data_IF_563851658861
#
_entry.id   IF_563851658861
#
_cell.length_a   1.000
_cell.length_b   1.000
_cell.length_c   1.000
_cell.angle_alpha   90.00
_cell.angle_beta   90.00
_cell.angle_gamma   90.00
#
_symmetry.space_group_name_H-M   'P 1'
#
loop_
_entity.id
_entity.type
_entity.pdbx_description
1 polymer ?
#
# COMPACT_ATOMS: atom_id res chain seq x y z
N UNK A 1 22.80 -3.74 -2.34
CA UNK A 1 21.61 -4.61 -2.94
C UNK A 1 21.62 -4.54 -4.84
N UNK A 2 21.36 -6.31 -5.20
CA UNK A 2 21.20 -6.38 -6.37
C UNK A 2 19.93 -6.88 -7.07
N UNK A 3 19.54 -6.91 -8.30
CA UNK A 3 18.55 -7.33 -8.71
C UNK A 3 18.85 -9.12 -9.63
N UNK A 4 17.94 -10.01 -9.22
CA UNK A 4 17.49 -11.26 -9.68
C UNK A 4 16.40 -11.07 -10.74
N UNK A 5 16.81 -12.49 -11.88
CA UNK A 5 15.44 -12.48 -12.44
C UNK A 5 14.96 -14.00 -12.41
N UNK A 6 14.90 -14.26 -11.14
CA UNK A 6 14.82 -15.84 -11.02
C UNK A 6 13.40 -16.42 -11.78
N UNK A 7 12.50 -15.51 -12.41
CA UNK A 7 11.27 -15.44 -13.10
C UNK A 7 11.50 -15.29 -14.97
N UNK A 8 12.77 -15.39 -14.96
CA UNK A 8 13.17 -14.84 -16.81
C UNK A 8 12.01 -13.83 -17.12
N UNK A 9 12.14 -12.66 -16.83
CA UNK A 9 11.18 -11.49 -17.37
C UNK A 9 11.96 -11.53 -18.47
N UNK A 10 11.49 -10.90 -18.94
CA UNK A 10 11.83 -10.31 -21.08
C UNK A 10 12.63 -9.49 -20.44
N UNK A 11 13.92 -9.06 -21.49
CA UNK A 11 14.47 -7.90 -20.92
C UNK A 11 13.98 -6.63 -21.11
N UNK A 12 13.21 -6.27 -22.43
CA UNK A 12 12.47 -5.48 -22.06
C UNK A 12 11.96 -4.83 -20.64
N UNK A 13 10.68 -5.72 -20.25
CA UNK A 13 10.05 -5.64 -19.40
C UNK A 13 11.15 -5.36 -17.71
N UNK A 14 12.21 -6.72 -17.99
CA UNK A 14 13.64 -6.82 -17.39
C UNK A 14 13.81 -5.06 -17.12
N UNK A 15 14.43 -4.52 -18.19
CA UNK A 15 15.13 -2.92 -17.69
C UNK A 15 14.32 -1.67 -17.37
N UNK A 16 12.70 -2.17 -17.50
CA UNK A 16 12.01 -1.40 -17.18
C UNK A 16 11.45 -1.34 -15.73
N UNK A 17 11.48 -2.51 -15.24
CA UNK A 17 11.86 -2.97 -13.89
C UNK A 17 12.52 -2.56 -12.41
N UNK A 18 13.82 -2.68 -13.27
CA UNK A 18 15.17 -2.65 -13.05
C UNK A 18 15.53 -0.82 -12.95
N UNK A 19 14.84 0.20 -13.95
CA UNK A 19 14.99 1.34 -14.09
C UNK A 19 15.74 2.35 -13.07
N UNK A 20 15.04 2.07 -11.68
CA UNK A 20 14.93 3.26 -10.45
C UNK A 20 15.40 2.11 -9.67
N UNK A 21 16.68 2.36 -9.25
CA UNK A 21 17.77 1.88 -8.25
C UNK A 21 17.25 2.78 -6.80
N UNK A 22 16.37 1.99 -5.61
CA UNK A 22 15.68 2.78 -4.87
C UNK A 22 17.25 3.10 -4.06
N UNK A 23 17.99 4.08 -3.81
CA UNK A 23 19.50 3.98 -3.13
C UNK A 23 18.83 4.43 -1.57
N UNK A 24 18.47 3.21 -0.68
CA UNK A 24 18.44 3.21 0.83
C UNK A 24 19.30 4.39 1.80
N UNK A 25 19.13 5.62 1.30
CA UNK A 25 20.03 6.41 2.64
C UNK A 25 19.29 5.88 3.91
N UNK A 26 19.89 5.38 4.88
CA UNK A 26 19.44 5.20 5.99
C UNK A 26 18.88 6.27 7.21
N UNK A 27 19.81 7.43 6.52
CA UNK A 27 19.38 8.70 7.33
C UNK A 27 18.15 9.39 7.25
N UNK A 28 17.31 8.77 5.95
CA UNK A 28 16.15 8.57 5.35
C UNK A 28 15.30 8.24 5.68
N UNK A 29 13.60 8.78 5.86
CA UNK A 29 12.80 7.65 6.40
C UNK A 29 11.74 8.85 5.32
N UNK A 30 10.38 7.66 4.88
CA UNK A 30 9.47 8.42 4.28
C UNK A 30 7.97 7.61 4.70
N UNK A 31 6.91 8.23 4.27
CA UNK A 31 5.84 8.27 4.47
C UNK A 31 5.64 6.17 4.28
N UNK A 32 5.73 6.18 3.17
CA UNK A 32 5.67 4.33 2.59
C UNK A 32 6.20 3.68 3.53
N UNK A 33 7.25 3.82 4.22
CA UNK A 33 8.27 3.38 5.27
C UNK A 33 7.11 3.02 6.17
N UNK A 34 7.15 4.68 7.27
CA UNK A 34 6.24 4.24 8.13
C UNK A 34 4.87 3.95 8.03
N UNK A 35 4.26 3.39 7.24
CA UNK A 35 3.35 2.56 6.65
C UNK A 35 3.36 1.02 7.16
N UNK A 36 4.55 0.68 7.34
CA UNK A 36 5.24 -0.59 7.55
C UNK A 36 4.97 -0.97 8.71
N UNK A 37 5.04 -2.36 9.35
CA UNK A 37 5.03 -2.82 10.78
C UNK A 37 6.60 -2.63 11.16
N UNK A 38 6.29 -2.09 12.73
CA UNK A 38 7.80 -2.01 13.44
C UNK A 38 8.87 -2.93 12.72
N UNK A 39 8.34 -4.23 12.56
CA UNK A 39 9.55 -5.82 12.22
C UNK A 39 9.86 -5.23 11.27
N UNK A 40 9.26 -5.00 10.02
CA UNK A 40 9.32 -5.11 8.73
C UNK A 40 10.69 -3.88 8.67
N UNK A 41 10.33 -2.46 9.37
CA UNK A 41 11.37 -1.64 9.59
C UNK A 41 12.49 -1.62 10.38
N UNK A 42 12.40 -2.43 11.53
CA UNK A 42 13.72 -2.81 11.77
C UNK A 42 14.28 -3.64 11.47
N UNK A 43 13.65 -4.52 10.92
CA UNK A 43 14.57 -6.08 9.92
C UNK A 43 14.86 -5.66 8.29
N UNK A 44 14.33 -5.16 8.26
CA UNK A 44 14.73 -4.24 6.60
C UNK A 44 16.01 -3.60 6.53
N UNK A 45 15.99 -2.67 7.59
CA UNK A 45 17.33 -1.65 8.26
C UNK A 45 18.71 -2.85 8.30
N UNK A 46 18.22 -4.07 9.03
CA UNK A 46 19.81 -4.78 9.58
C UNK A 46 19.87 -5.54 8.54
N UNK A 47 19.19 -5.92 7.15
CA UNK A 47 19.61 -6.68 6.02
C UNK A 47 19.68 -6.04 4.94
N UNK A 48 20.94 -6.30 3.63
CA UNK A 48 20.53 -6.29 2.29
C UNK A 48 20.13 -7.53 1.61
N UNK A 49 18.81 -7.39 0.81
CA UNK A 49 18.56 -8.99 0.12
C UNK A 49 18.44 -8.18 -1.35
N UNK A 50 18.69 -8.95 -2.08
CA UNK A 50 18.38 -8.45 -3.80
C UNK A 50 17.05 -9.01 -3.45
N UNK A 51 16.48 -8.28 -4.82
CA UNK A 51 15.45 -8.34 -5.03
C UNK A 51 14.83 -9.13 -6.35
N UNK A 52 13.97 -10.26 -6.24
CA UNK A 52 13.96 -10.19 -7.60
C UNK A 52 13.09 -9.20 -8.45
N UNK A 53 13.34 -9.01 -9.70
CA UNK A 53 12.19 -8.18 -10.43
C UNK A 53 10.40 -8.37 -10.50
N UNK A 54 10.22 -9.41 -10.45
CA UNK A 54 8.98 -9.97 -10.06
C UNK A 54 8.60 -9.26 -9.16
N UNK A 55 9.13 -9.26 -7.65
CA UNK A 55 8.63 -8.79 -6.96
C UNK A 55 8.00 -7.14 -7.18
N UNK A 56 9.01 -6.22 -8.05
CA UNK A 56 8.37 -4.74 -8.33
C UNK A 56 7.79 -4.89 -9.23
N UNK A 57 7.06 -5.39 -10.03
CA UNK A 57 5.98 -5.64 -10.95
C UNK A 57 4.58 -4.25 -10.36
N UNK A 58 4.25 -4.92 -9.26
CA UNK A 58 3.00 -3.80 -9.04
C UNK A 58 3.18 -2.69 -8.42
N UNK A 59 4.01 -2.21 -8.00
CA UNK A 59 4.28 -0.66 -7.71
C UNK A 59 5.03 -0.35 -8.83
N UNK A 60 5.87 -0.76 -10.00
CA UNK A 60 6.24 -0.52 -10.80
C UNK A 60 4.97 0.39 -11.67
N UNK A 61 3.96 -0.71 -12.08
CA UNK A 61 2.61 -0.21 -12.47
C UNK A 61 1.74 0.90 -12.02
N UNK A 62 1.97 0.99 -10.71
CA UNK A 62 0.99 2.01 -10.19
C UNK A 62 2.17 3.61 -10.14
N UNK A 63 3.62 3.66 -10.22
CA UNK A 63 4.36 4.60 -10.51
C UNK A 63 3.60 4.75 -11.91
N UNK A 64 4.01 3.70 -13.12
CA UNK A 64 3.97 4.53 -14.17
C UNK A 64 2.31 4.91 -14.92
N UNK A 65 1.14 4.70 -13.79
CA UNK A 65 -0.15 5.22 -13.82
C UNK A 65 0.26 6.92 -13.28
N UNK A 66 0.89 6.88 -11.62
CA UNK A 66 0.89 8.26 -11.67
C UNK A 66 2.27 9.15 -12.65
N UNK A 67 2.72 8.65 -12.92
CA UNK A 67 3.93 9.26 -14.26
C UNK A 67 2.94 9.70 -15.51
N UNK A 68 2.10 8.69 -15.85
CA UNK A 68 1.19 9.08 -17.14
C UNK A 68 0.11 10.58 -16.40
N UNK A 69 -0.43 10.48 -15.18
CA UNK A 69 -1.16 11.32 -14.94
C UNK A 69 -0.46 12.75 -14.64
N UNK A 70 0.66 12.68 -14.55
CA UNK A 70 1.50 13.90 -13.73
C UNK A 70 2.56 14.09 -15.01
N UNK A 71 2.44 13.35 -16.50
CA UNK A 71 2.72 14.35 -17.59
C UNK A 71 1.67 15.13 -18.33
N UNK A 72 0.21 14.30 -18.29
CA UNK A 72 -0.81 15.24 -18.51
C UNK A 72 -1.22 16.43 -17.51
N UNK A 73 -0.06 16.69 -16.35
CA UNK A 73 -0.90 18.21 -15.53
C UNK A 73 0.14 19.07 -16.26
N UNK A 74 1.10 18.27 -16.46
CA UNK A 74 2.49 18.75 -17.05
C UNK A 74 2.80 19.65 -18.22
N UNK A 75 1.44 19.34 -19.12
CA UNK A 75 1.63 19.49 -20.72
C UNK A 75 1.28 20.95 -20.74
N UNK A 76 1.68 21.30 -21.96
CA UNK A 76 1.28 22.81 -22.79
C UNK A 76 -0.04 22.78 -22.85
N UNK A 77 -0.36 21.73 -23.39
CA UNK A 77 -1.99 21.58 -23.35
C UNK A 77 -2.86 21.28 -22.85
N UNK A 78 -2.61 21.50 -21.17
CA UNK A 78 -3.25 21.31 -19.69
C UNK A 78 -4.74 22.00 -20.12
N UNK A 79 -4.97 23.16 -20.23
CA UNK A 79 -6.28 23.56 -20.71
C UNK A 79 -7.01 23.27 -21.35
N UNK A 80 -6.86 22.79 -22.40
CA UNK A 80 -7.72 21.88 -23.94
C UNK A 80 -7.48 20.49 -23.59
N UNK A 81 -7.03 19.53 -22.49
CA UNK A 81 -7.48 18.43 -21.96
C UNK A 81 -8.34 18.68 -20.60
N UNK A 82 -8.09 19.77 -19.82
CA UNK A 82 -9.63 20.14 -18.77
C UNK A 82 -10.79 20.26 -19.70
N UNK A 83 -10.81 21.24 -20.89
CA UNK A 83 -12.15 21.37 -21.58
C UNK A 83 -12.63 19.82 -22.44
N UNK A 84 -11.82 19.08 -22.89
CA UNK A 84 -12.13 17.88 -23.35
C UNK A 84 -12.41 16.92 -22.54
N UNK A 85 -11.91 17.10 -21.18
CA UNK A 85 -12.41 15.96 -20.00
C UNK A 85 -13.70 16.69 -19.84
N UNK A 86 -14.61 17.86 -20.22
CA UNK A 86 -16.06 18.34 -19.62
C UNK A 86 -15.77 19.61 -18.46
N UNK A 87 -15.19 19.70 -18.32
CA UNK A 87 -14.41 20.64 -17.42
C UNK A 87 -14.35 21.80 -17.75
N UNK A 88 -14.99 23.43 -17.14
CA UNK A 88 -14.72 24.52 -17.88
C UNK A 88 -14.17 25.68 -16.22
N UNK A 89 -13.11 25.32 -16.23
CA UNK A 89 -12.25 26.17 -14.71
C UNK A 89 -12.57 27.79 -15.47
N UNK A 90 -12.70 28.65 -14.52
CA UNK A 90 -12.88 29.85 -14.30
C UNK A 90 -11.64 30.58 -14.31
N UNK A 91 -10.54 30.04 -14.09
CA UNK A 91 -8.74 30.33 -13.90
C UNK A 91 -8.36 29.21 -14.32
N UNK A 92 -7.22 29.63 -15.07
CA UNK A 92 -5.73 28.69 -15.44
C UNK A 92 -5.19 28.25 -14.00
N UNK A 93 -4.28 26.95 -14.46
CA UNK A 93 -3.54 26.15 -13.68
C UNK A 93 -2.11 26.78 -13.71
N UNK A 94 -1.16 27.16 -12.53
CA UNK A 94 0.27 27.23 -12.47
C UNK A 94 0.62 26.21 -11.75
N UNK A 95 1.49 25.34 -12.60
CA UNK A 95 1.85 23.50 -12.11
C UNK A 95 3.21 23.82 -11.06
N UNK A 96 3.06 23.42 -10.21
CA UNK A 96 4.74 23.50 -9.97
C UNK A 96 5.19 24.92 -9.95
N UNK A 97 4.74 26.17 -9.28
CA UNK A 97 5.20 27.17 -9.50
C UNK A 97 6.34 27.52 -8.18
N UNK A 98 7.27 27.71 -8.63
CA UNK A 98 8.08 28.65 -8.09
C UNK A 98 7.63 29.99 -6.84
N UNK A 99 7.20 30.71 -7.64
CA UNK A 99 6.30 31.95 -6.87
C UNK A 99 5.22 31.74 -8.05
N UNK A 100 4.01 31.48 -7.11
CA UNK A 100 2.66 31.37 -7.73
C UNK A 100 2.14 32.46 -8.31
N UNK A 101 1.58 32.35 -9.43
CA UNK A 101 0.92 33.57 -10.84
C UNK A 101 -0.28 34.15 -9.61
N UNK A 102 -0.63 35.19 -9.19
CA UNK A 102 -1.74 35.34 -8.63
C UNK A 102 -3.36 35.57 -9.38
N UNK A 103 -2.81 35.16 -10.70
CA UNK A 103 -4.18 35.25 -11.53
C UNK A 103 -4.20 33.73 -11.60
N UNK A 104 -3.69 33.06 -11.58
CA UNK A 104 -3.66 31.20 -11.56
C UNK A 104 -3.83 30.35 -10.42
N UNK A 105 -4.55 29.08 -10.83
CA UNK A 105 -4.57 28.51 -9.38
C UNK A 105 -3.16 27.31 -9.55
N UNK A 106 -2.34 27.85 -8.46
CA UNK A 106 -1.63 26.43 -8.25
C UNK A 106 -1.80 24.85 -7.83
N UNK A 107 -1.03 24.25 -8.48
CA UNK A 107 -1.12 22.68 -8.28
C UNK A 107 0.31 22.36 -7.94
N UNK A 108 0.51 21.67 -7.20
CA UNK A 108 1.79 20.93 -6.73
C UNK A 108 1.71 19.14 -6.82
N UNK A 109 2.69 19.14 -8.01
CA UNK A 109 2.38 17.48 -8.16
C UNK A 109 4.06 17.02 -8.23
N UNK A 110 3.89 16.06 -7.76
CA UNK A 110 5.00 15.02 -7.32
C UNK A 110 6.26 15.76 -6.63
N UNK A 111 5.86 17.41 -5.94
CA UNK A 111 7.25 18.05 -5.69
C UNK A 111 7.29 17.36 -3.94
N UNK A 112 8.61 16.92 -4.39
CA UNK A 112 9.30 16.96 -3.38
C UNK A 112 9.47 17.69 -2.24
N UNK A 113 9.45 17.12 -0.44
CA UNK A 113 9.62 17.70 0.60
C UNK A 113 10.19 17.27 1.54
N UNK A 114 11.16 17.77 2.07
CA UNK A 114 12.43 17.19 2.95
C UNK A 114 12.49 17.97 3.90
N UNK A 115 12.71 17.30 5.56
CA UNK A 115 12.93 18.23 6.88
C UNK A 115 13.86 17.51 7.34
N UNK A 116 15.01 18.25 8.51
CA UNK A 116 15.58 17.33 9.28
C UNK A 116 14.18 17.12 10.57
N UNK A 117 14.00 15.78 10.71
CA UNK A 117 12.84 15.54 11.81
C UNK A 117 13.74 14.08 12.71
N UNK A 118 14.46 14.28 13.89
CA UNK A 118 14.49 13.33 14.77
C UNK A 118 15.97 12.77 14.30
N UNK A 119 16.87 13.34 13.95
CA UNK A 119 18.07 13.17 13.50
C UNK A 119 18.01 12.06 12.29
N UNK A 120 16.89 11.79 11.46
CA UNK A 120 16.59 11.96 10.23
C UNK A 120 16.11 12.98 9.02
N UNK A 121 16.17 12.62 7.87
CA UNK A 121 15.56 13.34 7.04
C UNK A 121 14.30 12.60 6.37
N UNK A 122 13.00 13.21 7.24
CA UNK A 122 11.91 13.32 6.79
C UNK A 122 11.17 13.77 5.59
N UNK A 123 11.08 12.47 4.35
CA UNK A 123 10.69 13.16 2.93
C UNK A 123 9.82 12.24 2.26
N UNK A 124 9.03 13.13 1.80
CA UNK A 124 7.77 12.83 0.90
C UNK A 124 7.70 13.78 -0.19
N UNK A 125 6.86 13.24 -1.62
CA UNK A 125 6.34 13.44 -2.69
C UNK A 125 4.58 13.06 -2.69
N UNK A 126 4.14 14.82 -2.12
CA UNK A 126 2.46 13.75 -2.74
C UNK A 126 2.02 14.13 -3.91
N UNK A 127 1.33 13.13 -4.63
CA UNK A 127 1.03 13.29 -5.22
C UNK A 127 0.35 14.34 -6.42
N UNK A 128 -0.36 15.08 -5.68
CA UNK A 128 -0.89 16.08 -5.93
C UNK A 128 -2.01 17.22 -4.25
N UNK A 129 -1.26 18.34 -4.71
CA UNK A 129 -1.63 19.56 -3.60
C UNK A 129 -2.33 20.69 -4.23
N UNK A 130 -3.93 20.38 -4.31
CA UNK A 130 -4.66 21.52 -5.08
C UNK A 130 -5.72 22.17 -4.29
N UNK A 131 -5.92 23.66 -4.18
CA UNK A 131 -6.71 24.37 -3.49
C UNK A 131 -6.36 23.87 -1.45
N UNK A 132 -5.43 24.15 -1.31
CA UNK A 132 -5.31 23.48 0.20
C UNK A 132 -5.45 21.86 0.95
N UNK A 133 -5.73 21.40 -0.49
CA UNK A 133 -6.49 19.44 -0.28
C UNK A 133 -5.07 18.80 -0.60
N UNK A 134 -4.71 17.37 -0.34
CA UNK A 134 -3.82 16.51 -0.09
C UNK A 134 -4.76 15.51 -1.05
N UNK A 135 -4.02 14.76 -2.54
CA UNK A 135 -4.86 14.39 -3.01
C UNK A 135 -3.68 13.15 -3.29
N UNK A 136 -4.10 11.74 -2.96
CA UNK A 136 -3.10 10.92 -3.50
C UNK A 136 -3.83 9.86 -4.15
N UNK A 137 -2.79 9.20 -5.41
CA UNK A 137 -2.97 8.05 -6.00
C UNK A 137 -3.32 6.65 -6.05
N UNK A 138 -3.61 5.91 -6.12
CA UNK A 138 -4.34 4.63 -6.02
C UNK A 138 -4.31 3.54 -6.97
N UNK A 139 -4.05 2.87 -7.94
CA UNK A 139 -4.16 1.73 -8.75
C UNK A 139 -4.47 0.41 -8.08
N UNK A 140 -5.82 0.03 -8.26
CA UNK A 140 -5.83 -1.20 -7.38
C UNK A 140 -6.71 -2.14 -8.44
N UNK A 141 -7.00 -3.58 -7.60
CA UNK A 141 -8.40 -3.93 -8.15
C UNK A 141 -9.02 -3.65 -7.28
N UNK A 142 -10.86 -3.92 -7.92
CA UNK A 142 -11.96 -4.18 -7.26
C UNK A 142 -11.31 -4.59 -5.73
N UNK A 143 -11.04 -5.83 -6.05
CA UNK A 143 -11.60 -6.76 -4.64
C UNK A 143 -10.64 -5.97 -3.59
N UNK A 144 -9.83 -5.79 -3.92
CA UNK A 144 -8.95 -4.91 -2.86
C UNK A 144 -9.37 -3.46 -2.39
N UNK A 145 -9.88 -2.93 -3.47
CA UNK A 145 -10.76 -1.70 -3.00
C UNK A 145 -11.76 -1.37 -1.69
N UNK A 146 -12.25 -3.13 -2.02
CA UNK A 146 -13.52 -2.94 -1.36
C UNK A 146 -13.02 -3.36 0.43
N UNK A 147 -11.53 -3.82 0.49
CA UNK A 147 -11.02 -4.16 1.81
C UNK A 147 -10.37 -3.05 2.08
N UNK A 148 -10.71 -1.80 1.65
CA UNK A 148 -9.35 -0.90 2.00
C UNK A 148 -10.09 0.00 3.08
N UNK A 149 -9.30 0.78 4.13
CA UNK A 149 -9.98 1.37 5.22
C UNK A 149 -9.37 2.75 5.12
N UNK A 150 -9.47 3.88 5.71
CA UNK A 150 -8.95 5.28 5.86
C UNK A 150 -7.29 4.93 6.23
N UNK A 151 -7.35 4.32 7.49
CA UNK A 151 -5.90 3.65 8.50
C UNK A 151 -5.03 3.30 7.96
N UNK A 152 -5.07 2.55 6.41
CA UNK A 152 -4.33 1.52 5.91
C UNK A 152 -3.28 2.79 4.82
N UNK A 153 -3.95 4.10 4.72
CA UNK A 153 -3.07 5.40 4.24
C UNK A 153 -2.55 6.37 5.16
N UNK A 154 -3.12 6.54 6.75
CA UNK A 154 -2.93 7.49 7.23
C UNK A 154 -1.31 8.04 7.51
N UNK A 155 -0.44 7.21 7.39
CA UNK A 155 1.11 7.34 7.87
C UNK A 155 1.83 8.01 6.75
N UNK A 156 1.21 7.64 5.22
CA UNK A 156 1.72 8.51 4.27
C UNK A 156 1.15 10.00 3.87
N UNK A 157 -0.13 9.69 4.13
CA UNK A 157 -0.59 11.17 4.28
C UNK A 157 -0.65 12.08 5.26
N UNK A 158 -0.07 11.59 6.41
CA UNK A 158 0.44 12.16 7.87
C UNK A 158 1.71 12.64 6.94
N UNK A 159 2.11 11.74 6.65
CA UNK A 159 4.22 12.35 6.43
C UNK A 159 3.31 13.69 5.49
N UNK A 160 2.89 13.43 4.24
CA UNK A 160 2.72 14.38 3.45
C UNK A 160 1.80 15.99 4.07
N UNK A 161 0.85 15.92 4.90
CA UNK A 161 0.53 17.10 5.39
C UNK A 161 1.30 17.86 6.70
N UNK A 162 2.27 16.83 7.39
CA UNK A 162 3.59 17.70 8.07
C UNK A 162 4.32 18.32 6.85
N UNK A 163 4.94 17.42 6.32
CA UNK A 163 6.10 18.59 5.41
C UNK A 163 5.50 19.31 4.02
N UNK A 164 4.33 19.21 3.43
CA UNK A 164 3.90 20.48 2.84
C UNK A 164 2.86 21.17 3.68
N UNK A 165 2.48 21.50 4.82
CA UNK A 165 2.00 22.51 5.52
C UNK A 165 1.61 23.52 5.11
N UNK A 166 2.48 24.34 4.54
CA UNK A 166 2.58 25.43 4.00
C UNK A 166 1.73 25.59 3.01
N UNK A 167 1.31 24.42 1.99
CA UNK A 167 0.39 24.17 1.29
C UNK A 167 -0.80 23.70 1.61
N UNK A 168 -0.77 22.61 2.25
CA UNK A 168 -2.00 21.83 2.89
C UNK A 168 -2.51 22.84 4.02
N UNK A 169 -3.72 23.17 3.89
CA UNK A 169 -4.44 23.49 4.84
C UNK A 169 -5.94 22.60 5.62
N UNK A 170 -6.24 22.01 4.76
CA UNK A 170 -7.33 20.92 4.75
C UNK A 170 -6.98 19.75 5.45
N UNK A 171 -7.49 19.70 6.57
CA UNK A 171 -8.05 18.42 7.59
C UNK A 171 -7.58 17.22 6.96
N UNK A 172 -8.65 17.04 6.01
CA UNK A 172 -9.02 15.71 5.25
C UNK A 172 -8.20 15.73 3.90
N UNK A 173 -8.22 14.53 4.09
CA UNK A 173 -6.54 14.01 2.48
C UNK A 173 -7.61 13.41 1.91
N UNK A 174 -7.91 13.32 0.13
CA UNK A 174 -8.32 12.70 -0.58
C UNK A 174 -7.89 11.41 -1.30
N UNK A 175 -7.84 10.12 -1.24
CA UNK A 175 -7.79 9.02 -1.69
C UNK A 175 -8.00 9.07 -3.37
N UNK A 176 -7.67 8.87 -4.34
CA UNK A 176 -8.01 8.94 -5.81
C UNK A 176 -7.99 7.35 -6.45
N UNK A 177 -8.79 6.68 -6.04
CA UNK A 177 -8.27 4.86 -6.69
C UNK A 177 -8.74 5.31 -8.37
N UNK A 178 -7.93 4.20 -8.89
CA UNK A 178 -8.00 3.67 -10.25
C UNK A 178 -8.30 2.51 -10.34
N UNK A 179 -9.61 1.68 -10.57
CA UNK A 179 -9.84 0.23 -10.54
C UNK A 179 -9.39 -0.08 -11.90
N UNK A 180 -8.20 -0.94 -11.51
CA UNK A 180 -7.33 -1.85 -12.97
C UNK A 180 -8.80 -2.54 -13.95
N UNK A 181 -9.58 -3.35 -13.21
CA UNK A 181 -10.73 -4.37 -13.54
C UNK A 181 -12.28 -4.70 -12.96
N UNK A 182 -12.86 -2.72 -12.96
CA UNK A 182 -13.96 -2.37 -13.10
C UNK A 182 -14.36 -2.73 -13.79
N UNK A 183 -15.65 -3.10 -13.87
CA UNK A 183 -17.00 -3.53 -15.07
C UNK A 183 -18.27 -3.11 -14.67
N UNK A 184 -18.08 -2.29 -15.89
CA UNK A 184 -19.92 -1.35 -16.16
C UNK A 184 -21.03 -2.46 -16.21
N UNK A 185 -20.64 -3.64 -16.36
CA UNK A 185 -21.93 -4.58 -16.21
C UNK A 185 -21.56 -4.92 -15.13
N UNK A 186 -20.90 -5.13 -13.70
CA UNK A 186 -21.14 -5.17 -12.78
C UNK A 186 -21.71 -3.96 -11.93
N UNK A 187 -21.24 -2.96 -12.67
CA UNK A 187 -21.92 -1.93 -11.57
C UNK A 187 -23.95 -1.66 -11.42
N UNK A 188 -24.63 -2.80 -11.76
CA UNK A 188 -25.60 -2.83 -11.70
C UNK A 188 -25.62 -3.58 -9.69
N UNK A 189 -24.91 -4.05 -9.70
CA UNK A 189 -24.67 -4.25 -8.10
C UNK A 189 -24.39 -2.94 -6.94
N UNK A 190 -25.41 -2.75 -6.39
CA UNK A 190 -25.41 -1.90 -5.43
C UNK A 190 -24.11 -1.96 -4.36
N UNK A 191 -23.54 -2.73 -4.53
CA UNK A 191 -22.70 -3.11 -3.67
C UNK A 191 -21.31 -3.25 -3.86
N UNK A 192 -21.18 -3.27 -5.60
CA UNK A 192 -19.73 -3.15 -6.58
C UNK A 192 -19.56 -1.71 -6.86
N UNK A 193 -18.26 -1.32 -6.65
CA UNK A 193 -18.14 0.65 -7.07
C UNK A 193 -19.06 1.25 -8.65
N UNK A 194 -19.41 2.11 -8.23
CA UNK A 194 -20.55 2.63 -9.32
C UNK A 194 -19.25 3.61 -10.19
N UNK A 195 -18.53 3.25 -9.96
CA UNK A 195 -17.46 4.33 -10.74
C UNK A 195 -16.09 3.77 -10.69
N UNK A 196 -15.21 3.76 -12.18
CA UNK A 196 -14.12 3.11 -12.12
C UNK A 196 -13.01 4.00 -11.38
N UNK A 197 -13.35 5.08 -10.76
CA UNK A 197 -12.34 6.10 -10.17
C UNK A 197 -13.19 6.54 -8.91
N UNK A 198 -13.56 5.19 -7.84
CA UNK A 198 -14.07 5.76 -6.60
C UNK A 198 -12.76 6.87 -5.62
N UNK A 199 -13.22 7.74 -4.81
CA UNK A 199 -12.62 8.65 -3.67
C UNK A 199 -12.57 7.93 -2.19
N UNK A 200 -11.90 8.09 -1.37
CA UNK A 200 -11.90 7.74 -0.37
C UNK A 200 -11.63 9.09 0.87
N UNK A 201 -12.62 9.46 1.62
CA UNK A 201 -11.63 11.04 2.64
C UNK A 201 -11.01 10.03 3.38
N UNK A 202 -9.65 10.64 4.18
CA UNK A 202 -9.01 10.39 4.95
C UNK A 202 -8.68 11.36 5.91
N UNK A 203 -9.55 11.46 7.25
CA UNK A 203 -9.20 12.40 8.25
C UNK A 203 -7.23 12.63 8.78
N UNK A 204 -6.86 13.45 8.46
CA UNK A 204 -5.35 13.38 8.66
C UNK A 204 -4.80 14.39 10.24
N UNK A 205 -6.19 15.45 10.05
CA UNK A 205 -5.67 16.26 11.22
C UNK A 205 -4.96 17.65 11.14
N UNK A 206 -4.33 17.87 11.63
CA UNK A 206 -3.65 19.25 11.63
C UNK A 206 -2.30 19.37 11.46
N UNK A 207 -1.85 19.98 11.34
CA UNK A 207 0.09 19.82 10.90
C UNK A 207 0.68 19.57 12.29
N UNK A 208 -0.06 20.03 13.45
CA UNK A 208 0.70 19.79 14.82
C UNK A 208 0.31 18.53 15.21
N UNK A 209 -0.71 17.61 14.95
CA UNK A 209 -1.33 16.39 14.92
C UNK A 209 -0.59 15.31 14.27
N UNK A 210 -0.43 15.69 13.12
CA UNK A 210 0.66 15.41 12.48
C UNK A 210 1.88 15.03 13.06
N UNK A 211 2.66 16.31 13.07
CA UNK A 211 3.93 16.20 13.88
C UNK A 211 4.04 15.32 15.42
N UNK A 212 3.15 15.75 16.19
CA UNK A 212 3.00 14.92 17.04
C UNK A 212 2.48 13.13 16.62
N UNK A 213 2.19 12.68 15.82
CA UNK A 213 1.99 11.36 15.52
C UNK A 213 3.22 10.54 14.87
N UNK A 214 3.70 11.62 13.90
CA UNK A 214 5.82 10.63 13.68
C UNK A 214 6.46 10.79 14.47
N UNK A 215 6.30 11.98 15.50
CA UNK A 215 7.50 12.28 16.62
C UNK A 215 7.18 10.77 17.59
N UNK A 216 5.88 9.86 17.87
CA UNK A 216 5.53 9.00 18.58
C UNK A 216 5.72 7.75 17.68
N UNK A 217 5.92 7.86 16.40
CA UNK A 217 5.44 6.42 15.43
C UNK A 217 7.50 6.63 15.23
N UNK A 218 7.90 7.58 14.82
CA UNK A 218 9.80 7.28 15.23
C UNK A 218 10.55 6.65 16.14
N UNK A 219 10.03 7.17 17.20
CA UNK A 219 10.49 6.99 18.84
C UNK A 219 9.82 5.49 18.71
N UNK A 220 9.03 4.97 18.65
CA UNK A 220 8.60 3.57 18.68
C UNK A 220 9.92 2.63 18.09
N UNK A 221 10.35 3.34 16.45
CA UNK A 221 10.94 2.64 15.90
C UNK A 221 12.27 2.44 16.05
N UNK A 222 12.45 3.65 16.35
CA UNK A 222 14.35 4.03 17.25
C UNK A 222 13.82 3.22 19.03
N UNK A 223 13.04 3.13 19.14
CA UNK A 223 13.37 2.13 20.75
C UNK A 223 13.31 0.71 20.26
N UNK A 224 13.16 0.19 19.09
CA UNK A 224 12.96 -1.06 18.45
C UNK A 224 14.72 -1.25 17.72
N UNK A 225 15.37 -0.45 17.42
CA UNK A 225 16.68 -0.52 16.40
C UNK A 225 17.56 -1.03 17.06
N UNK A 226 17.84 -1.27 18.15
CA UNK A 226 19.15 -2.10 18.94
C UNK A 226 18.47 -3.55 19.84
N UNK A 227 17.30 -3.70 19.48
CA UNK A 227 16.24 -5.12 20.51
C UNK A 227 16.75 -6.27 19.10
N UNK A 228 16.79 -7.10 20.38
CA UNK A 228 17.35 -8.62 19.36
C UNK A 228 15.76 -8.85 18.68
N UNK A 229 15.82 -9.73 17.73
CA UNK A 229 14.59 -10.26 16.58
C UNK A 229 13.33 -10.77 17.41
N UNK A 230 13.60 -11.29 18.74
CA UNK A 230 12.51 -11.79 19.96
C UNK A 230 11.87 -10.60 20.40
N UNK A 231 12.55 -9.88 20.59
CA UNK A 231 11.68 -8.93 21.46
C UNK A 231 11.08 -7.77 20.81
N UNK A 232 11.20 -7.72 19.05
CA UNK A 232 10.54 -7.04 18.30
C UNK A 232 8.95 -7.47 17.95
N UNK A 233 7.70 -6.69 18.25
CA UNK A 233 6.76 -7.31 17.93
C UNK A 233 6.00 -7.93 17.04
N UNK A 234 5.85 -9.19 16.59
CA UNK A 234 5.40 -9.58 15.43
C UNK A 234 4.41 -8.55 15.34
N UNK A 235 4.23 -9.42 13.10
CA UNK A 235 3.30 -8.67 13.03
C UNK A 235 2.28 -9.56 13.26
N UNK A 236 1.12 -8.12 12.80
CA UNK A 236 -0.64 -8.98 13.07
C UNK A 236 -0.66 -9.67 11.77
N UNK A 237 -1.70 -10.27 11.83
CA UNK A 237 -2.67 -10.64 10.54
C UNK A 237 -3.03 -10.02 9.03
N UNK A 238 -3.12 -8.80 9.76
CA UNK A 238 -3.32 -7.63 9.02
C UNK A 238 -1.88 -7.14 8.09
N UNK A 239 -1.19 -7.00 9.41
CA UNK A 239 0.28 -6.93 8.51
C UNK A 239 1.05 -7.76 7.42
N UNK A 240 0.19 -9.11 7.77
CA UNK A 240 0.94 -10.07 7.29
C UNK A 240 0.17 -10.47 6.16
N UNK A 241 -1.03 -9.78 5.39
CA UNK A 241 -2.04 -9.89 4.47
C UNK A 241 -2.31 -11.63 4.46
N UNK A 242 -2.56 -12.02 5.75
CA UNK A 242 -3.00 -13.18 6.01
C UNK A 242 -4.81 -13.61 6.42
N UNK A 243 -5.15 -14.18 4.67
CA UNK A 243 -6.43 -15.07 5.28
C UNK A 243 -6.62 -15.37 6.71
N UNK A 244 -7.82 -15.00 7.02
CA UNK A 244 -8.38 -15.81 8.27
C UNK A 244 -8.53 -17.95 7.67
N UNK A 245 -7.69 -18.75 8.76
CA UNK A 245 -7.75 -20.25 8.20
C UNK A 245 -9.07 -20.53 8.06
N UNK A 246 -9.19 -21.76 7.27
CA UNK A 246 -10.32 -22.12 6.98
C UNK A 246 -10.37 -23.43 7.07
N UNK A 247 -11.43 -24.39 7.03
CA UNK A 247 -11.92 -25.85 8.00
C UNK A 247 -12.30 -26.66 6.63
N UNK A 248 -11.22 -27.43 6.21
CA UNK A 248 -11.68 -28.30 5.34
C UNK A 248 -11.93 -30.10 5.82
N UNK A 249 -13.38 -29.91 5.14
CA UNK A 249 -13.78 -31.36 5.83
C UNK A 249 -13.88 -32.08 4.47
N UNK A 250 -13.38 -33.36 5.10
CA UNK A 250 -13.54 -34.39 4.30
C UNK A 250 -14.31 -36.06 4.52
N UNK A 251 -15.25 -36.27 3.63
CA UNK A 251 -15.59 -37.55 4.03
C UNK A 251 -15.15 -38.44 4.23
N UNK A 252 -14.11 -39.09 3.36
CA UNK A 252 -13.06 -39.79 4.15
C UNK A 252 -11.85 -39.52 4.34
N UNK A 253 -12.21 -40.04 5.76
CA UNK A 253 -10.96 -39.68 7.05
C UNK A 253 -9.31 -39.84 6.14
N UNK A 254 -8.95 -40.95 5.64
CA UNK A 254 -7.72 -41.27 4.61
C UNK A 254 -7.66 -40.48 3.89
N UNK A 255 -8.35 -39.68 3.47
CA UNK A 255 -8.18 -39.16 2.35
C UNK A 255 -6.39 -38.42 2.31
N UNK A 256 -5.84 -38.62 1.35
CA UNK A 256 -4.48 -38.00 1.04
C UNK A 256 -4.43 -36.16 1.38
N UNK A 257 -4.27 -35.52 2.51
CA UNK A 257 -3.90 -33.65 2.33
C UNK A 257 -3.77 -33.17 1.12
N UNK A 258 -3.30 -33.62 0.22
CA UNK A 258 -3.78 -32.90 -1.43
C UNK A 258 -4.80 -33.38 -2.38
N UNK A 259 -5.95 -34.01 -1.73
CA UNK A 259 -7.18 -34.21 -1.91
C UNK A 259 -8.02 -32.89 -1.53
N UNK A 260 -8.75 -33.02 -3.28
CA UNK A 260 -9.83 -32.05 -2.94
C UNK A 260 -10.60 -32.16 -1.51
N UNK A 261 -11.10 -31.58 -0.70
CA UNK A 261 -11.85 -31.39 0.50
C UNK A 261 -13.32 -31.30 -0.31
N UNK A 262 -14.32 -32.39 0.69
CA UNK A 262 -15.44 -32.06 0.02
C UNK A 262 -16.52 -31.22 0.53
N UNK A 263 -16.00 -30.51 1.59
CA UNK A 263 -16.45 -28.95 1.48
C UNK A 263 -15.62 -27.96 2.66
N UNK A 264 -15.50 -27.06 2.16
CA UNK A 264 -14.35 -26.21 3.05
C UNK A 264 -15.61 -25.02 4.02
N UNK A 265 -15.07 -24.31 5.25
CA UNK A 265 -15.88 -23.30 6.01
C UNK A 265 -14.79 -22.68 6.77
N UNK A 266 -15.70 -20.92 6.91
CA UNK A 266 -14.89 -20.40 7.54
C UNK A 266 -14.88 -20.82 9.10
N UNK A 267 -15.34 -21.50 9.91
CA UNK A 267 -15.50 -21.88 11.19
C UNK A 267 -15.29 -22.91 11.88
N UNK A 268 -14.69 -23.41 12.69
CA UNK A 268 -14.55 -25.07 13.22
C UNK A 268 -15.86 -25.36 13.41
N UNK A 269 -16.56 -24.47 13.97
CA UNK A 269 -18.14 -24.34 14.55
C UNK A 269 -19.00 -25.24 13.43
N UNK A 270 -18.59 -24.30 12.41
CA UNK A 270 -19.56 -25.23 10.92
C UNK A 270 -18.64 -26.16 10.62
N UNK A 271 -17.79 -26.39 10.58
CA UNK A 271 -17.15 -27.67 10.01
C UNK A 271 -17.73 -29.02 11.06
N UNK A 272 -17.30 -28.66 12.42
CA UNK A 272 -17.99 -29.56 13.60
C UNK A 272 -19.15 -29.91 13.11
N UNK A 273 -20.29 -28.92 13.13
CA UNK A 273 -21.94 -29.20 12.74
C UNK A 273 -21.69 -29.56 11.64
N UNK A 274 -21.57 -29.42 10.39
CA UNK A 274 -21.27 -30.31 9.41
C UNK A 274 -20.94 -31.71 9.30
N UNK A 275 -20.19 -32.04 9.82
CA UNK A 275 -19.33 -33.34 10.02
C UNK A 275 -20.71 -33.91 11.27
N UNK A 276 -21.06 -33.39 12.56
CA UNK A 276 -21.89 -34.39 13.16
C UNK A 276 -23.31 -34.92 12.23
N UNK A 277 -23.76 -33.35 11.05
CA UNK A 277 -25.27 -33.63 10.15
C UNK A 277 -24.54 -34.91 9.53
N UNK A 278 -23.60 -35.34 9.18
CA UNK A 278 -22.82 -36.47 8.45
C UNK A 278 -22.51 -38.01 9.28
N UNK A 279 -23.43 -37.86 10.20
CA UNK A 279 -22.90 -39.24 11.41
C UNK A 279 -22.02 -39.02 12.22
N UNK A 280 -20.61 -38.16 12.20
CA UNK A 280 -19.82 -38.06 12.86
C UNK A 280 -18.31 -38.21 12.24
N UNK A 281 -18.80 -38.54 11.00
CA UNK A 281 -18.01 -39.39 9.65
C UNK A 281 -17.49 -38.84 9.21
N UNK A 282 -15.75 -38.48 8.55
CA UNK A 282 -15.10 -37.87 8.22
C UNK A 282 -13.95 -37.22 8.84
N UNK A 283 -13.06 -35.99 8.26
CA UNK A 283 -11.82 -35.39 8.74
C UNK A 283 -11.79 -34.30 8.91
N UNK A 284 -11.67 -33.52 9.54
CA UNK A 284 -11.64 -31.64 9.64
C UNK A 284 -10.20 -31.19 9.89
N UNK A 285 -9.85 -30.75 8.70
CA UNK A 285 -7.87 -29.95 8.08
C UNK A 285 -8.14 -28.74 8.89
N UNK A 286 -7.51 -27.88 9.46
CA UNK A 286 -7.04 -26.64 9.20
C UNK A 286 -6.21 -26.74 8.73
N UNK A 287 -6.80 -25.65 7.46
CA UNK A 287 -6.14 -25.12 6.32
C UNK A 287 -5.57 -23.47 6.98
N UNK A 288 -4.55 -23.22 7.50
CA UNK A 288 -3.45 -21.72 7.98
C UNK A 288 -3.96 -21.10 6.78
N UNK A 289 -4.08 -19.71 7.10
CA UNK A 289 -4.21 -18.86 5.74
C UNK A 289 -2.59 -18.54 5.61
N UNK A 290 -2.13 -17.94 4.76
CA UNK A 290 -0.47 -17.70 4.41
C UNK A 290 -0.41 -16.32 4.76
N UNK A 291 0.88 -15.86 5.42
CA UNK A 291 1.37 -14.80 5.81
C UNK A 291 1.84 -13.84 3.85
N UNK A 292 1.25 -13.77 3.14
CA UNK A 292 1.47 -13.01 1.60
C UNK A 292 2.74 -12.33 1.51
N UNK A 293 2.31 -11.00 2.67
CA UNK A 293 3.14 -9.50 3.12
C UNK A 293 4.92 -10.39 3.12
N UNK A 294 4.95 -11.57 3.58
CA UNK A 294 6.27 -12.10 3.55
C UNK A 294 7.50 -12.18 2.43
N UNK A 295 6.41 -12.73 1.25
CA UNK A 295 7.03 -12.91 -0.24
C UNK A 295 7.44 -11.46 -0.55
N UNK A 296 7.17 -10.45 -0.54
CA UNK A 296 7.21 -8.93 -0.43
C UNK A 296 8.18 -8.20 0.58
N UNK A 297 8.69 -8.68 1.98
CA UNK A 297 9.43 -8.49 2.53
C UNK A 297 10.94 -8.62 2.61
N UNK A 298 11.34 -7.20 2.58
CA UNK A 298 13.01 -7.93 2.12
C UNK A 298 13.98 -7.87 3.67
N UNK A 299 13.27 -8.14 4.41
CA UNK A 299 13.35 -8.77 5.72
C UNK A 299 13.27 -10.58 5.95
N UNK A 300 13.14 -11.16 4.74
CA UNK A 300 11.93 -12.50 4.62
C UNK A 300 12.71 -13.40 5.60
N UNK A 301 13.90 -13.02 5.15
CA UNK A 301 15.32 -14.39 5.40
C UNK A 301 15.57 -14.26 6.93
N UNK A 302 15.81 -13.36 7.34
CA UNK A 302 16.41 -12.89 8.84
C UNK A 302 15.33 -13.11 9.67
N UNK A 303 13.83 -13.34 9.24
CA UNK A 303 13.00 -12.94 10.50
C UNK A 303 12.44 -14.30 11.16
N UNK A 304 12.38 -14.39 12.07
CA UNK A 304 12.22 -15.36 12.76
C UNK A 304 10.78 -16.10 13.15
N UNK A 305 9.75 -14.77 12.85
CA UNK A 305 8.18 -14.67 12.53
C UNK A 305 8.19 -15.84 11.62
N UNK A 306 8.59 -15.10 9.98
CA UNK A 306 8.31 -16.29 8.91
C UNK A 306 8.70 -17.40 9.02
N UNK A 307 9.69 -17.64 10.05
CA UNK A 307 10.20 -19.58 9.59
C UNK A 307 9.41 -20.10 10.09
N UNK A 308 8.30 -19.38 11.25
CA UNK A 308 7.24 -20.49 11.89
C UNK A 308 6.25 -20.39 10.77
N UNK A 309 6.26 -20.36 9.37
CA UNK A 309 5.02 -20.65 8.25
C UNK A 309 5.34 -21.33 7.61
N UNK A 310 6.95 -21.56 7.28
CA UNK A 310 7.71 -22.54 6.38
C UNK A 310 8.24 -24.07 7.06
N UNK A 311 7.55 -24.15 7.76
CA UNK A 311 7.72 -25.22 8.42
C UNK A 311 6.05 -26.13 8.56
#
# INVERSE_FOLDING_TARGET
>A
MAYTNERRIPLSVAIWLAREMYDRDPSYISGSELARSNRQIVLSRRTTQDIDLSQLLAARLGNAINDAIDAAWKSDRLMEYVRLAGFNPLFEYDVNPVIPDPQKRPIYIQKRYEEPFMGRVLSGAPDMIFDGRLFDYKSTAVFLYQKKKPEDYIWQLTTYRYLARDYITDNVATIQFILKDWSKARAKDPNYPQTPCPTMLVPVGTAEDCKRRLESRIAQIDALMSAEDSEIPECSDEELWRDADRFAYYKNPSAPATSRATRVFDTLIEARAHQGSQGGVGRIDVRKGEPRACDYCSASTICQQRAKWTT
#
